data_IF_022662190573
#
_entry.id   IF_022662190573
#
_cell.length_a   1.000
_cell.length_b   1.000
_cell.length_c   1.000
_cell.angle_alpha   90.00
_cell.angle_beta   90.00
_cell.angle_gamma   90.00
#
_symmetry.space_group_name_H-M   'P 1'
#
loop_
_entity.id
_entity.type
_entity.pdbx_description
1 polymer ?
#
# COMPACT_ATOMS: atom_id res chain seq x y z
N UNK A 1 -38.23 39.21 2.02
CA UNK A 1 -37.62 38.80 2.95
C UNK A 1 -36.78 38.16 2.17
N UNK A 2 -35.42 38.70 1.55
CA UNK A 2 -34.25 37.77 1.03
C UNK A 2 -34.07 36.51 2.19
N UNK A 3 -34.00 34.88 1.02
CA UNK A 3 -33.61 34.06 1.96
C UNK A 3 -31.97 34.43 2.85
N UNK A 4 -31.53 33.79 4.13
CA UNK A 4 -30.74 33.66 4.56
C UNK A 4 -29.10 33.53 3.56
N UNK A 5 -28.38 34.58 3.97
CA UNK A 5 -26.71 34.10 3.17
C UNK A 5 -26.65 32.52 3.75
N UNK A 6 -25.78 31.76 2.89
CA UNK A 6 -26.21 30.30 2.35
C UNK A 6 -24.51 29.70 3.05
N UNK A 7 -24.06 29.59 4.12
CA UNK A 7 -23.35 29.70 5.25
C UNK A 7 -22.01 28.19 5.01
N UNK A 8 -22.98 27.09 5.26
CA UNK A 8 -22.47 26.29 5.84
C UNK A 8 -22.96 24.46 4.66
N UNK A 9 -24.22 25.03 4.60
CA UNK A 9 -25.28 23.69 3.54
C UNK A 9 -24.85 23.91 2.08
N UNK A 10 -24.18 24.92 1.46
CA UNK A 10 -24.28 24.92 0.38
C UNK A 10 -23.38 24.85 -0.39
N UNK A 11 -23.58 24.26 -2.11
CA UNK A 11 -22.88 23.59 -2.98
C UNK A 11 -21.89 24.91 -3.36
N UNK A 12 -20.58 24.61 -3.76
CA UNK A 12 -19.62 25.67 -4.27
C UNK A 12 -19.62 25.19 -5.88
N UNK A 13 -18.98 26.28 -6.27
CA UNK A 13 -18.85 26.13 -8.10
C UNK A 13 -17.23 27.06 -8.50
N UNK A 14 -16.11 25.23 -8.49
CA UNK A 14 -14.90 25.63 -8.85
C UNK A 14 -14.69 25.46 -10.54
N UNK A 15 -14.24 26.31 -11.16
CA UNK A 15 -13.68 25.89 -12.64
C UNK A 15 -14.73 25.33 -13.07
N UNK A 16 -16.08 25.93 -13.27
CA UNK A 16 -17.54 25.52 -13.57
C UNK A 16 -18.11 23.98 -13.03
N UNK A 17 -17.23 23.45 -12.53
CA UNK A 17 -18.01 22.19 -11.68
C UNK A 17 -18.34 22.88 -10.46
N UNK A 18 -19.80 21.93 -9.98
CA UNK A 18 -20.18 21.95 -8.73
C UNK A 18 -20.02 20.69 -7.99
N UNK A 19 -19.98 21.19 -6.57
CA UNK A 19 -19.30 20.67 -5.35
C UNK A 19 -19.91 20.68 -4.23
N UNK A 20 -20.03 19.36 -3.60
CA UNK A 20 -21.11 19.71 -2.37
C UNK A 20 -20.36 19.89 -1.21
N UNK A 21 -21.27 20.40 -0.13
CA UNK A 21 -20.49 20.90 1.04
C UNK A 21 -19.69 19.99 2.06
N UNK A 22 -18.73 20.36 2.31
CA UNK A 22 -17.21 19.49 2.85
C UNK A 22 -16.61 18.89 1.64
N UNK A 23 -17.26 18.69 0.11
CA UNK A 23 -16.30 18.01 -0.70
C UNK A 23 -14.99 18.10 -0.89
N UNK A 24 -13.93 17.09 -0.74
CA UNK A 24 -12.70 17.85 -0.77
C UNK A 24 -12.29 17.36 -2.53
N UNK A 25 -11.78 18.07 -3.36
CA UNK A 25 -10.73 18.35 -4.23
C UNK A 25 -9.74 18.14 -4.71
N UNK A 26 -9.20 18.06 -6.68
CA UNK A 26 -7.89 18.84 -6.74
C UNK A 26 -8.63 20.02 -7.72
N UNK A 27 -7.70 21.32 -7.53
CA UNK A 27 -8.57 22.32 -7.56
C UNK A 27 -8.03 22.72 -9.49
N UNK A 28 -6.53 22.36 -9.71
CA UNK A 28 -5.79 23.15 -10.21
C UNK A 28 -5.12 21.87 -11.69
N UNK A 29 -6.05 20.91 -11.40
CA UNK A 29 -5.96 19.75 -12.79
C UNK A 29 -4.55 19.33 -12.62
N UNK A 30 -3.51 19.74 -11.96
CA UNK A 30 -1.87 18.93 -11.71
C UNK A 30 -1.90 17.95 -10.64
N UNK A 31 -2.84 18.03 -9.73
CA UNK A 31 -2.83 17.83 -8.22
C UNK A 31 -1.55 18.32 -7.71
N UNK A 32 -1.33 19.90 -7.54
CA UNK A 32 -0.93 20.80 -7.05
C UNK A 32 -1.40 21.86 -6.19
N UNK A 33 -2.76 21.56 -6.21
CA UNK A 33 -3.77 22.27 -5.23
C UNK A 33 -4.89 21.19 -4.85
N UNK A 34 -5.19 20.99 -3.28
CA UNK A 34 -6.43 20.27 -2.96
C UNK A 34 -7.03 21.47 -2.14
N UNK A 35 -8.41 21.75 -2.81
CA UNK A 35 -9.58 22.31 -1.96
C UNK A 35 -10.84 21.86 -1.38
N UNK A 36 -11.55 22.44 -0.71
CA UNK A 36 -12.30 21.92 -0.21
C UNK A 36 -13.59 23.10 -0.31
N UNK A 37 -14.52 22.51 -0.49
CA UNK A 37 -16.59 23.24 -0.36
C UNK A 37 -16.77 23.60 0.68
N UNK A 38 -16.36 24.73 2.03
CA UNK A 38 -16.89 25.41 2.66
C UNK A 38 -17.98 26.45 2.75
N UNK A 39 -18.99 25.99 2.37
CA UNK A 39 -20.52 26.47 2.43
C UNK A 39 -20.64 27.90 1.54
N UNK A 40 -20.57 27.31 0.04
CA UNK A 40 -20.94 28.18 -1.02
C UNK A 40 -19.42 28.95 -1.39
N UNK A 41 -18.13 28.69 -0.43
CA UNK A 41 -16.72 29.22 -1.22
C UNK A 41 -15.94 28.04 -1.41
N UNK A 42 -15.05 27.56 -2.19
CA UNK A 42 -13.83 27.28 -1.74
C UNK A 42 -12.63 27.46 -1.68
N UNK A 43 -12.13 26.80 -0.83
CA UNK A 43 -11.18 27.11 0.27
C UNK A 43 -9.58 25.86 -0.16
N UNK A 44 -8.77 26.62 -0.36
CA UNK A 44 -7.43 25.72 -1.46
C UNK A 44 -5.99 25.81 -0.85
N UNK A 45 -5.29 24.80 -0.71
CA UNK A 45 -4.29 24.75 -0.32
C UNK A 45 -3.07 23.94 -1.04
N UNK A 46 -2.02 24.34 -1.07
CA UNK A 46 -0.72 23.78 -1.81
C UNK A 46 -0.67 22.50 -1.74
N UNK A 47 -0.39 21.45 -2.37
CA UNK A 47 -0.46 19.90 -1.80
C UNK A 47 -0.04 19.08 -3.16
N UNK A 48 0.61 18.15 -3.05
CA UNK A 48 1.55 17.76 -4.01
C UNK A 48 1.25 15.97 -4.38
N UNK A 49 1.14 15.47 -4.78
CA UNK A 49 1.42 13.61 -5.29
C UNK A 49 2.67 13.73 -4.27
N UNK A 50 2.33 12.18 -3.69
CA UNK A 50 3.71 11.57 -2.80
C UNK A 50 5.53 11.52 -3.92
N UNK A 51 5.90 11.19 -3.34
CA UNK A 51 7.22 10.47 -3.95
C UNK A 51 6.52 9.38 -4.79
N UNK A 52 6.59 9.07 -5.80
CA UNK A 52 6.62 7.53 -6.73
C UNK A 52 4.62 8.10 -7.07
N UNK A 53 4.43 8.79 -6.88
CA UNK A 53 2.80 9.16 -7.54
C UNK A 53 3.43 9.65 -8.46
N UNK A 54 2.25 9.62 -9.84
CA UNK A 54 1.93 10.83 -10.32
C UNK A 54 0.20 10.87 -10.82
N UNK A 55 -0.28 12.42 -10.75
CA UNK A 55 -1.53 13.22 -11.07
C UNK A 55 -2.06 12.28 -12.35
N UNK A 56 -2.94 11.45 -12.01
CA UNK A 56 -3.79 10.78 -13.29
C UNK A 56 -5.31 10.93 -12.89
N UNK A 57 -5.56 10.81 -14.10
CA UNK A 57 -7.05 10.61 -14.05
C UNK A 57 -7.82 9.36 -13.77
N UNK A 58 -9.07 8.93 -13.41
CA UNK A 58 -9.38 7.73 -13.07
C UNK A 58 -11.05 7.99 -12.59
N UNK A 59 -11.25 7.50 -13.09
CA UNK A 59 -12.95 7.28 -13.48
C UNK A 59 -13.53 8.36 -13.44
N UNK A 60 -12.76 9.47 -14.01
CA UNK A 60 -12.77 10.99 -14.49
C UNK A 60 -12.48 11.99 -13.36
N UNK A 61 -12.00 11.15 -12.24
CA UNK A 61 -11.67 12.38 -11.31
C UNK A 61 -10.20 12.25 -11.75
N UNK A 62 -9.11 13.55 -10.75
CA UNK A 62 -7.95 13.35 -10.44
C UNK A 62 -7.22 13.16 -9.11
N UNK A 63 -6.42 11.96 -9.40
CA UNK A 63 -6.14 10.89 -8.02
C UNK A 63 -4.59 11.69 -8.32
N UNK A 64 -3.56 11.62 -7.27
CA UNK A 64 -2.48 10.31 -7.26
C UNK A 64 -2.18 9.18 -7.02
N UNK A 65 -1.99 8.75 -8.14
CA UNK A 65 -1.66 7.35 -8.70
C UNK A 65 -0.57 6.67 -8.57
N UNK A 66 -0.38 5.80 -7.45
CA UNK A 66 1.55 5.10 -7.61
C UNK A 66 2.09 4.40 -9.27
N UNK A 67 2.85 5.01 -9.38
CA UNK A 67 3.77 4.68 -10.35
C UNK A 67 4.65 3.88 -10.75
N UNK A 68 5.32 3.38 -9.38
CA UNK A 68 6.40 2.13 -8.75
C UNK A 68 5.93 1.73 -7.76
N UNK A 69 5.86 0.17 -8.30
CA UNK A 69 5.97 -1.08 -7.41
C UNK A 69 7.55 -1.10 -7.49
N UNK A 70 7.78 -1.68 -5.97
CA UNK A 70 8.81 -1.94 -5.48
C UNK A 70 8.78 -3.50 -4.67
N UNK A 71 9.61 -3.96 -5.48
CA UNK A 71 9.31 -6.26 -4.84
C UNK A 71 10.37 -6.31 -3.21
N UNK A 72 10.15 -6.90 -2.61
CA UNK A 72 11.41 -7.85 -1.75
C UNK A 72 11.41 -9.15 -1.71
N UNK A 73 12.05 -9.74 -1.77
CA UNK A 73 11.77 -11.18 -2.23
C UNK A 73 13.16 -11.95 -1.11
N UNK A 74 12.48 -13.03 -0.68
CA UNK A 74 13.31 -14.06 0.18
C UNK A 74 13.08 -15.61 -0.66
N UNK A 75 14.38 -15.83 -0.82
CA UNK A 75 14.70 -17.26 -1.56
C UNK A 75 15.49 -18.02 -0.43
N UNK A 76 15.20 -19.09 -0.38
CA UNK A 76 15.75 -20.51 0.61
C UNK A 76 16.82 -20.69 0.54
N UNK A 77 17.45 -20.78 1.66
CA UNK A 77 18.57 -20.46 2.51
C UNK A 77 18.87 -19.25 2.37
N UNK A 78 18.67 -18.64 3.27
CA UNK A 78 18.13 -17.36 3.48
C UNK A 78 18.84 -16.09 2.92
N UNK A 79 18.64 -15.79 1.68
CA UNK A 79 18.87 -14.55 0.74
C UNK A 79 17.82 -14.03 0.58
N UNK A 80 17.97 -12.34 0.95
CA UNK A 80 16.90 -11.46 0.84
C UNK A 80 17.25 -10.75 0.51
N UNK A 81 16.26 -10.10 -0.76
CA UNK A 81 16.88 -9.01 -1.30
C UNK A 81 15.40 -8.00 -1.05
N UNK A 82 16.23 -6.86 -0.35
CA UNK A 82 15.35 -5.56 0.20
C UNK A 82 14.49 -4.89 -1.33
N UNK A 83 13.36 -4.26 -0.89
CA UNK A 83 12.70 -2.74 -2.13
C UNK A 83 13.92 -2.15 -2.57
N UNK A 84 15.15 -1.68 -2.16
CA UNK A 84 15.93 -0.72 -2.54
C UNK A 84 17.07 -2.25 -3.19
N UNK A 85 16.93 -3.15 -3.31
CA UNK A 85 17.83 -4.00 -3.79
C UNK A 85 18.83 -4.57 -3.57
N UNK A 86 19.13 -4.29 -2.15
CA UNK A 86 20.22 -4.77 -1.38
C UNK A 86 20.38 -6.00 -0.72
N UNK A 87 21.33 -6.82 -1.05
CA UNK A 87 21.29 -8.38 -1.09
C UNK A 87 22.20 -8.70 0.09
N UNK A 88 21.62 -9.75 1.24
CA UNK A 88 22.16 -10.49 2.17
C UNK A 88 21.45 -11.50 2.38
N UNK A 89 22.51 -12.09 3.66
CA UNK A 89 21.54 -13.65 4.20
C UNK A 89 22.06 -13.52 5.40
N UNK A 90 20.59 -13.98 6.19
CA UNK A 90 20.49 -14.23 7.44
C UNK A 90 19.71 -15.44 7.77
N UNK A 91 21.06 -16.15 8.16
CA UNK A 91 20.48 -17.33 9.13
C UNK A 91 19.80 -17.79 10.82
N UNK A 92 18.61 -17.03 10.32
CA UNK A 92 18.11 -16.77 11.71
C UNK A 92 16.98 -18.22 11.79
N UNK A 93 16.77 -18.74 13.11
CA UNK A 93 15.70 -19.83 12.82
C UNK A 93 14.18 -19.69 13.67
N UNK A 94 14.20 -18.07 13.58
CA UNK A 94 12.99 -17.68 14.33
C UNK A 94 11.79 -16.92 13.61
N UNK A 95 10.57 -16.49 14.06
CA UNK A 95 9.51 -15.45 12.89
C UNK A 95 9.95 -14.35 13.26
N UNK A 96 10.59 -13.85 11.77
CA UNK A 96 10.30 -12.07 11.83
C UNK A 96 10.02 -11.48 11.11
N UNK A 97 9.82 -9.98 10.81
CA UNK A 97 8.87 -9.29 10.37
C UNK A 97 9.97 -8.87 9.13
N UNK A 98 9.05 -9.62 7.91
CA UNK A 98 9.72 -9.26 6.56
C UNK A 98 9.44 -8.23 5.64
N UNK A 99 8.32 -7.96 6.16
CA UNK A 99 7.81 -6.41 5.74
C UNK A 99 6.48 -6.15 6.48
N UNK A 100 6.34 -4.55 7.01
CA UNK A 100 5.35 -4.28 7.43
C UNK A 100 5.37 -2.69 7.61
N UNK A 101 3.81 -2.19 7.57
CA UNK A 101 4.03 -0.73 7.53
C UNK A 101 4.75 0.40 8.81
N UNK A 102 5.62 0.97 8.19
CA UNK A 102 6.69 2.04 9.19
C UNK A 102 6.11 2.59 10.05
N UNK A 103 4.62 3.39 9.75
CA UNK A 103 4.44 4.39 10.50
C UNK A 103 2.48 4.60 10.49
N UNK A 104 1.84 4.44 11.61
CA UNK A 104 0.45 4.52 11.37
C UNK A 104 -0.31 5.95 11.26
N UNK A 105 0.68 6.89 10.65
CA UNK A 105 0.52 8.28 10.86
C UNK A 105 -0.70 8.80 10.22
N UNK A 106 -0.68 7.92 8.28
CA UNK A 106 -1.84 8.48 7.58
C UNK A 106 -2.39 7.39 7.58
N UNK A 107 -3.58 7.87 7.68
CA UNK A 107 -4.90 7.06 8.31
C UNK A 107 -5.72 6.48 6.45
N UNK A 108 -5.08 7.04 5.75
CA UNK A 108 -4.99 6.06 4.37
C UNK A 108 -4.30 5.73 3.79
N UNK A 109 -3.31 4.84 4.63
CA UNK A 109 -2.69 3.75 4.60
C UNK A 109 -3.59 2.29 5.01
N UNK A 110 -3.38 1.61 4.49
CA UNK A 110 -4.34 0.17 5.42
C UNK A 110 -2.95 -0.74 5.79
N UNK A 111 -2.86 -0.67 6.81
CA UNK A 111 -1.88 -1.56 7.39
C UNK A 111 -1.75 -2.81 7.41
N UNK A 112 -0.44 -3.65 6.98
CA UNK A 112 -0.25 -5.01 6.84
C UNK A 112 1.06 -5.51 7.46
N UNK A 113 1.03 -6.88 7.71
CA UNK A 113 2.51 -7.29 8.04
C UNK A 113 2.45 -8.76 7.94
N UNK A 114 3.92 -8.70 7.11
CA UNK A 114 4.52 -10.12 6.49
C UNK A 114 5.32 -10.54 7.26
N UNK A 115 4.85 -11.64 7.97
CA UNK A 115 5.82 -12.57 8.84
C UNK A 115 6.57 -13.61 8.20
N UNK A 116 7.97 -14.31 8.45
CA UNK A 116 8.52 -15.30 7.75
C UNK A 116 8.46 -16.15 8.84
N UNK A 117 8.44 -17.28 9.09
CA UNK A 117 8.68 -18.33 10.40
C UNK A 117 10.21 -19.33 9.36
N UNK A 118 11.25 -19.08 9.64
CA UNK A 118 12.70 -19.64 9.53
C UNK A 118 12.65 -21.29 10.44
N UNK A 119 13.27 -22.32 9.57
CA UNK A 119 13.51 -23.25 10.32
C UNK A 119 14.92 -24.22 10.01
N UNK A 120 15.11 -25.02 10.58
CA UNK A 120 16.53 -25.38 10.21
C UNK A 120 15.47 -26.81 10.13
N UNK A 121 15.99 -27.42 9.11
CA UNK A 121 15.74 -29.00 8.63
C UNK A 121 16.54 -30.13 8.97
N UNK A 122 17.02 -30.04 10.61
CA UNK A 122 17.87 -31.01 10.81
C UNK A 122 19.62 -30.73 11.03
N UNK A 123 19.67 -29.40 10.43
CA UNK A 123 21.29 -29.28 10.08
C UNK A 123 21.05 -27.30 10.63
N UNK A 124 22.50 -26.92 11.24
CA UNK A 124 21.79 -25.81 12.40
C UNK A 124 22.94 -25.03 11.42
N UNK A 125 23.82 -25.56 10.12
CA UNK A 125 24.20 -24.78 8.91
C UNK A 125 23.63 -23.43 8.49
N UNK A 126 22.17 -24.45 8.25
CA UNK A 126 21.06 -23.08 7.12
C UNK A 126 19.81 -22.95 7.93
N UNK A 127 19.02 -21.98 7.34
CA UNK A 127 17.75 -22.51 7.89
C UNK A 127 16.75 -21.86 6.24
N UNK A 128 15.44 -22.66 6.52
CA UNK A 128 15.02 -22.21 5.48
C UNK A 128 13.71 -22.12 6.03
N UNK A 129 12.89 -21.09 4.85
CA UNK A 129 11.60 -20.54 5.00
C UNK A 129 10.04 -20.84 5.37
N UNK A 130 9.88 -21.54 6.30
CA UNK A 130 8.85 -22.78 6.43
C UNK A 130 7.33 -22.10 6.44
N UNK A 131 7.34 -20.81 6.71
CA UNK A 131 6.17 -20.39 6.79
C UNK A 131 5.84 -18.86 6.25
N UNK A 132 4.97 -18.35 5.90
CA UNK A 132 4.88 -17.16 5.54
C UNK A 132 3.23 -16.96 5.76
N UNK A 133 2.92 -15.71 6.88
CA UNK A 133 1.99 -15.22 7.02
C UNK A 133 1.29 -13.50 7.14
N UNK A 134 0.59 -13.90 5.76
CA UNK A 134 0.06 -11.86 5.87
C UNK A 134 -1.01 -11.77 6.69
N UNK A 135 -1.48 -10.60 7.40
CA UNK A 135 -2.11 -10.08 8.24
C UNK A 135 -2.51 -8.35 7.40
N UNK A 136 -4.05 -8.79 6.74
CA UNK A 136 -4.75 -7.29 5.98
C UNK A 136 -5.90 -7.64 6.63
N UNK A 137 -6.48 -6.42 6.67
CA UNK A 137 -8.17 -6.26 6.56
C UNK A 137 -8.60 -6.60 7.73
N UNK A 138 -7.59 -7.51 9.14
CA UNK A 138 -8.18 -8.25 9.83
C UNK A 138 -8.35 -10.05 9.52
N UNK A 139 -7.96 -9.82 8.21
CA UNK A 139 -7.87 -11.53 7.84
C UNK A 139 -6.33 -11.71 8.06
N UNK A 140 -6.27 -13.41 8.25
CA UNK A 140 -5.04 -13.81 8.25
C UNK A 140 -4.50 -15.18 7.11
N UNK A 141 -3.83 -14.58 6.27
CA UNK A 141 -3.48 -16.08 5.09
C UNK A 141 -2.10 -15.92 5.13
N UNK A 142 -1.86 -17.51 5.40
CA UNK A 142 -0.85 -18.24 5.92
C UNK A 142 -0.63 -19.32 4.81
N UNK A 143 0.69 -19.65 4.66
CA UNK A 143 1.49 -20.12 3.33
C UNK A 143 2.58 -20.92 3.88
N UNK A 144 2.19 -21.94 4.01
CA UNK A 144 3.56 -23.37 4.44
C UNK A 144 3.76 -24.21 3.47
N UNK A 145 5.25 -24.89 3.02
CA UNK A 145 5.19 -26.07 2.26
C UNK A 145 4.69 -27.01 2.77
N UNK A 146 4.06 -26.95 3.92
CA UNK A 146 2.97 -28.13 4.41
C UNK A 146 1.89 -28.41 3.82
N UNK A 147 1.28 -26.75 3.00
CA UNK A 147 0.12 -27.07 2.69
C UNK A 147 -0.01 -26.85 1.01
N UNK A 148 0.84 -27.92 0.66
CA UNK A 148 0.69 -27.41 -1.10
C UNK A 148 -0.35 -28.35 -1.57
N UNK A 149 -1.59 -27.25 -2.19
CA UNK A 149 -2.30 -28.05 -2.72
C UNK A 149 -3.83 -27.15 -2.88
N UNK A 150 -4.16 -25.82 -2.44
CA UNK A 150 -5.12 -25.31 -2.82
C UNK A 150 -5.62 -23.82 -2.51
N UNK A 151 -5.41 -23.39 -3.82
CA UNK A 151 -5.59 -21.62 -3.22
C UNK A 151 -5.96 -21.05 -4.76
N UNK A 152 -7.21 -20.04 -4.19
CA UNK A 152 -7.92 -19.78 -5.96
C UNK A 152 -7.62 -18.67 -6.51
N UNK A 153 -6.90 -18.53 -7.51
CA UNK A 153 -5.97 -17.65 -8.43
C UNK A 153 -5.12 -16.97 -8.09
N UNK A 154 -4.48 -17.22 -7.38
CA UNK A 154 -3.12 -16.33 -7.39
C UNK A 154 -1.84 -17.54 -7.73
N UNK A 155 -1.20 -17.32 -8.76
CA UNK A 155 -0.16 -17.59 -9.28
C UNK A 155 1.00 -17.38 -8.47
N UNK A 156 1.42 -18.98 -8.07
CA UNK A 156 2.68 -18.69 -7.79
C UNK A 156 3.67 -19.04 -8.59
N UNK A 157 4.85 -18.33 -9.21
CA UNK A 157 5.64 -18.77 -10.10
C UNK A 157 7.05 -19.89 -8.83
N UNK A 158 6.39 -20.81 -9.20
CA UNK A 158 7.12 -22.04 -7.60
C UNK A 158 8.46 -22.51 -8.86
N UNK A 159 9.59 -22.27 -8.76
CA UNK A 159 10.59 -22.63 -8.87
C UNK A 159 11.17 -22.63 -7.58
N UNK A 160 10.97 -23.02 -6.61
CA UNK A 160 12.31 -24.03 -5.97
C UNK A 160 12.63 -25.42 -6.86
N UNK A 161 13.89 -25.18 -7.98
CA UNK A 161 14.83 -25.57 -8.52
C UNK A 161 15.39 -26.49 -7.63
N UNK A 162 16.38 -27.48 -6.75
CA UNK A 162 17.31 -27.69 -6.91
C UNK A 162 18.33 -27.37 -7.18
N UNK A 163 19.51 -26.39 -7.37
CA UNK A 163 20.36 -26.65 -8.08
C UNK A 163 21.25 -28.21 -8.37
N UNK A 164 20.99 -27.73 -9.48
CA UNK A 164 22.30 -29.37 -10.02
C UNK A 164 23.51 -28.60 -10.32
#
# INVERSE_FOLDING_TARGET
>A
IDPPPCTTTCPCVHNGRPYKPQEEFWGDGMCQEWCRCDGGRVSCRKRGCRPHERCMVVNGTQRCQGVKHLTCIGTGDPHYTTFDGLKYDFQGTCIYQFAALCSHRDPKLVPFRVTVENNNRGSKAVSFTKTLTLEVYGSVITMSQEVMGHWDGLNWDGWMTPSG
#
